data_IF_485285896852
#
_entry.id   IF_485285896852
#
_cell.length_a   1.000
_cell.length_b   1.000
_cell.length_c   1.000
_cell.angle_alpha   90.00
_cell.angle_beta   90.00
_cell.angle_gamma   90.00
#
_symmetry.space_group_name_H-M   'P 1'
#
loop_
_entity.id
_entity.type
_entity.pdbx_description
1 polymer ?
#
# COMPACT_ATOMS: atom_id res chain seq x y z
N UNK A 1 -8.66 3.24 -7.92
CA UNK A 1 -8.02 2.63 -6.46
C UNK A 1 -6.25 3.00 -6.32
N UNK A 2 -6.02 3.42 -4.72
CA UNK A 2 -4.50 3.32 -4.78
C UNK A 2 -4.53 2.74 -3.19
N UNK A 3 -3.11 2.01 -3.23
CA UNK A 3 -2.44 1.95 -1.60
C UNK A 3 -1.71 3.27 -1.47
N UNK A 4 -1.25 3.46 -0.45
CA UNK A 4 0.13 4.44 0.08
C UNK A 4 0.70 3.77 1.38
N UNK A 5 1.68 3.99 1.41
CA UNK A 5 2.74 3.61 2.81
C UNK A 5 3.12 4.92 2.66
N UNK A 6 2.98 5.18 4.43
CA UNK A 6 3.53 6.12 4.40
C UNK A 6 4.52 6.05 6.37
N UNK A 7 5.19 7.04 7.22
CA UNK A 7 5.66 6.59 7.89
C UNK A 7 4.54 7.33 9.36
N UNK A 8 3.53 8.18 9.30
CA UNK A 8 2.35 8.25 9.98
C UNK A 8 1.23 8.67 8.73
N UNK A 9 -0.03 8.23 9.74
CA UNK A 9 -1.22 8.32 9.46
C UNK A 9 -1.74 9.86 8.71
N UNK A 10 -1.31 10.54 9.66
CA UNK A 10 -1.31 12.23 9.22
C UNK A 10 -0.29 12.74 8.24
N UNK A 11 0.58 11.87 7.68
CA UNK A 11 1.51 12.36 6.75
C UNK A 11 0.75 12.29 5.43
N UNK A 12 1.33 13.70 4.60
CA UNK A 12 0.71 14.23 3.29
C UNK A 12 1.37 13.59 2.25
N UNK A 13 2.80 13.88 2.69
CA UNK A 13 3.67 12.38 1.91
C UNK A 13 3.38 11.00 2.05
N UNK A 14 3.60 10.25 1.32
CA UNK A 14 3.64 8.73 1.11
C UNK A 14 5.13 8.47 0.57
N UNK A 15 6.01 7.49 0.61
CA UNK A 15 6.60 7.11 0.70
C UNK A 15 6.65 6.03 -0.82
N UNK A 16 5.39 5.36 -0.60
CA UNK A 16 5.03 4.66 -1.83
C UNK A 16 4.10 4.74 -2.30
N UNK A 17 3.36 5.12 -3.17
CA UNK A 17 2.21 4.90 -3.78
C UNK A 17 2.06 3.81 -5.18
N UNK A 18 0.73 2.97 -4.66
CA UNK A 18 0.97 2.06 -6.10
C UNK A 18 -0.55 2.32 -6.55
N UNK A 19 -1.05 2.35 -7.95
CA UNK A 19 -2.43 2.39 -8.41
C UNK A 19 -2.72 1.81 -9.29
N UNK A 20 -3.99 1.45 -9.89
CA UNK A 20 -4.70 -0.18 -10.58
C UNK A 20 -3.24 -0.13 -11.88
N UNK A 21 -3.17 1.25 -12.35
CA UNK A 21 -1.92 1.32 -13.52
C UNK A 21 -0.93 0.99 -13.01
N UNK A 22 -0.37 0.07 -11.74
CA UNK A 22 1.02 0.44 -11.21
C UNK A 22 0.67 -0.84 -10.30
N UNK A 23 0.63 -2.14 -10.36
CA UNK A 23 0.97 -3.50 -9.69
C UNK A 23 -0.72 -3.45 -8.95
N UNK A 24 -1.80 -2.73 -9.03
CA UNK A 24 -3.02 -3.30 -8.53
C UNK A 24 -4.04 -3.68 -9.89
N UNK A 25 -4.51 -4.79 -9.72
CA UNK A 25 -6.10 -5.29 -10.76
C UNK A 25 -6.89 -5.27 -9.84
N UNK A 26 -7.89 -4.92 -10.51
CA UNK A 26 -9.47 -4.92 -9.98
C UNK A 26 -10.20 -6.00 -10.85
N UNK A 27 -10.27 -7.44 -10.37
CA UNK A 27 -11.04 -8.29 -11.31
C UNK A 27 -12.01 -9.05 -10.35
N UNK A 28 -12.24 -10.30 -10.97
CA UNK A 28 -13.63 -11.63 -10.47
C UNK A 28 -14.84 -11.21 -10.99
N UNK A 29 -15.76 -11.42 -10.16
CA UNK A 29 -17.17 -11.80 -10.46
C UNK A 29 -17.73 -10.42 -10.17
N UNK A 30 -18.30 -9.99 -10.97
CA UNK A 30 -19.38 -8.08 -10.51
C UNK A 30 -17.79 -7.21 -9.93
N UNK A 31 -16.27 -7.59 -10.29
CA UNK A 31 -15.40 -6.49 -9.64
C UNK A 31 -15.03 -6.76 -8.20
N UNK A 32 -14.94 -8.04 -7.32
CA UNK A 32 -15.26 -7.79 -6.48
C UNK A 32 -14.03 -8.15 -5.52
N UNK A 33 -12.69 -8.79 -6.43
CA UNK A 33 -11.67 -9.16 -6.24
C UNK A 33 -10.43 -8.18 -6.61
N UNK A 34 -9.73 -8.16 -5.56
CA UNK A 34 -8.36 -7.31 -5.92
C UNK A 34 -7.10 -7.55 -5.61
N UNK A 35 -6.36 -7.80 -6.37
CA UNK A 35 -4.78 -8.35 -6.43
C UNK A 35 -3.69 -7.44 -6.73
N UNK A 36 -2.71 -7.48 -5.47
CA UNK A 36 -2.04 -6.32 -5.50
C UNK A 36 -0.37 -6.98 -5.75
N UNK A 37 -0.02 -6.72 -6.52
CA UNK A 37 1.27 -7.59 -7.15
C UNK A 37 2.46 -5.96 -7.54
N UNK A 38 3.29 -5.75 -6.70
CA UNK A 38 4.70 -4.39 -6.67
C UNK A 38 5.29 -5.16 -6.06
N UNK A 39 6.39 -5.02 -6.80
CA UNK A 39 7.89 -4.91 -5.38
C UNK A 39 8.34 -3.61 -5.70
N UNK A 40 8.75 -2.97 -4.40
CA UNK A 40 8.76 -1.71 -3.56
C UNK A 40 9.88 -1.76 -2.62
N UNK A 41 11.09 -0.96 -3.34
CA UNK A 41 11.93 -1.06 -2.61
C UNK A 41 11.78 0.47 -1.46
N UNK A 42 11.56 0.15 0.18
CA UNK A 42 11.07 1.41 1.06
C UNK A 42 12.65 0.67 1.97
N UNK A 43 13.21 1.86 2.58
CA UNK A 43 13.82 1.74 3.63
C UNK A 43 13.55 1.19 4.77
N UNK A 44 14.26 0.63 5.96
CA UNK A 44 13.98 0.27 7.44
C UNK A 44 12.88 1.51 8.33
N UNK A 45 12.41 0.99 9.08
CA UNK A 45 11.33 1.46 9.79
C UNK A 45 9.95 1.31 10.45
N UNK A 46 9.19 1.85 10.99
CA UNK A 46 7.48 2.08 11.03
C UNK A 46 6.54 2.67 10.11
N UNK A 47 5.81 1.56 9.32
CA UNK A 47 4.86 2.59 8.53
C UNK A 47 3.86 2.20 9.21
N UNK A 48 2.69 2.95 8.51
CA UNK A 48 1.39 2.87 7.99
C UNK A 48 0.90 3.21 6.53
N UNK A 49 -0.29 2.12 6.11
CA UNK A 49 -0.91 1.82 5.05
C UNK A 49 -2.30 1.76 5.01
N UNK A 50 -2.47 2.44 3.64
CA UNK A 50 -4.30 2.53 3.67
C UNK A 50 -4.67 2.09 2.29
N UNK A 51 -5.95 1.43 2.12
CA UNK A 51 -6.40 0.93 0.70
C UNK A 51 -7.16 1.82 0.62
N UNK A 52 -7.43 2.75 -0.04
CA UNK A 52 -8.28 4.04 -0.75
C UNK A 52 -8.76 3.44 -1.96
N UNK A 53 -10.19 3.32 -2.12
CA UNK A 53 -11.10 3.23 -3.10
C UNK A 53 -12.26 4.44 -3.59
N UNK A 54 -12.13 4.75 -4.74
CA UNK A 54 -12.21 5.81 -4.98
C UNK A 54 -13.93 5.87 -6.20
N UNK A 55 -14.69 5.63 -6.07
CA UNK A 55 -16.16 5.38 -6.91
C UNK A 55 -16.45 6.33 -7.38
N UNK A 56 -17.44 6.88 -8.43
CA UNK A 56 -18.19 8.10 -8.63
C UNK A 56 -17.81 9.18 -7.38
N UNK A 57 -16.42 9.40 -7.19
CA UNK A 57 -16.32 10.76 -6.69
C UNK A 57 -16.46 10.57 -5.04
N UNK A 58 -16.75 8.94 -4.80
CA UNK A 58 -16.78 8.79 -3.58
C UNK A 58 -15.30 7.94 -2.77
N UNK A 59 -15.07 8.70 -1.77
CA UNK A 59 -13.48 8.13 -1.22
C UNK A 59 -13.42 7.41 -0.42
N UNK A 60 -13.38 6.34 0.39
CA UNK A 60 -13.41 5.49 0.91
C UNK A 60 -12.21 5.03 0.99
N UNK A 61 -12.00 4.53 2.49
CA UNK A 61 -10.59 3.28 2.78
C UNK A 61 -11.29 2.51 3.42
N UNK A 62 -11.06 1.26 2.62
CA UNK A 62 -11.53 -0.20 3.06
C UNK A 62 -10.84 -0.86 3.99
N UNK A 63 -9.63 -1.01 3.87
CA UNK A 63 -8.62 -1.66 4.86
C UNK A 63 -6.92 -0.87 5.08
N UNK A 64 -6.79 -0.83 5.98
CA UNK A 64 -5.10 -0.47 6.45
C UNK A 64 -5.11 -1.28 7.58
N UNK A 65 -3.70 -0.74 8.07
CA UNK A 65 -2.68 -0.91 9.12
C UNK A 65 -1.27 -0.53 9.38
N UNK A 66 -0.92 -1.35 10.27
CA UNK A 66 0.97 -1.11 10.53
C UNK A 66 1.81 -1.97 10.20
N UNK A 67 2.99 -1.88 9.81
CA UNK A 67 3.85 -2.40 9.90
C UNK A 67 5.60 -1.69 10.12
N UNK A 68 6.22 -2.74 10.17
CA UNK A 68 8.10 -2.84 10.45
C UNK A 68 8.34 -3.21 9.21
N UNK A 69 9.42 -2.73 8.88
CA UNK A 69 10.17 -3.24 7.89
C UNK A 69 11.53 -3.17 8.82
N UNK A 70 12.51 -3.94 8.62
CA UNK A 70 13.11 -4.18 9.50
C UNK A 70 14.68 -4.49 8.54
N UNK A 71 15.91 -4.15 8.48
CA UNK A 71 17.06 -4.43 7.53
C UNK A 71 17.12 -5.71 7.60
N UNK A 72 17.83 -6.51 6.82
CA UNK A 72 18.48 -7.55 6.47
C UNK A 72 19.81 -8.01 7.29
N UNK A 73 19.20 -8.40 8.78
CA UNK A 73 20.71 -8.51 9.49
C UNK A 73 21.74 -9.61 8.70
N UNK A 74 22.20 -9.47 7.70
CA UNK A 74 23.38 -10.54 6.99
C UNK A 74 24.21 -10.44 8.08
N UNK A 75 24.21 -12.25 8.53
CA UNK A 75 24.87 -13.04 9.16
C UNK A 75 26.15 -12.41 9.41
N UNK A 76 26.94 -11.51 10.59
CA UNK A 76 28.31 -11.42 10.30
C UNK A 76 29.32 -12.92 10.22
N UNK A 77 29.99 -12.54 9.03
CA UNK A 77 30.88 -13.64 8.64
C UNK A 77 31.78 -14.17 10.00
#
# INVERSE_FOLDING_TARGET
MRIQIRRKATSTTADVTITEADGITVGGASSNEVTVSKRVNIAAGDYVWDMLVVNAGIYKTYIGGKFEVVEEVTEPA
#
